data_IF_862798493904
#
_entry.id   IF_862798493904
#
_cell.length_a   1.000
_cell.length_b   1.000
_cell.length_c   1.000
_cell.angle_alpha   90.00
_cell.angle_beta   90.00
_cell.angle_gamma   90.00
#
_symmetry.space_group_name_H-M   'P 1'
#
loop_
_entity.id
_entity.type
_entity.pdbx_description
1 polymer ?
#
# COMPACT_ATOMS: atom_id res chain seq x y z
N UNK A 1 -2.24 0.36 3.63
CA UNK A 1 -0.91 0.62 2.64
C UNK A 1 -1.26 1.96 2.03
N UNK A 2 -0.10 2.50 1.93
CA UNK A 2 -0.22 4.11 0.78
C UNK A 2 -1.03 3.82 -0.44
N UNK A 3 -1.87 4.34 -1.04
CA UNK A 3 -2.34 3.93 -2.54
C UNK A 3 -1.33 4.44 -2.98
N UNK A 4 0.00 3.27 -3.79
CA UNK A 4 0.58 3.44 -4.83
C UNK A 4 -0.19 2.89 -5.92
N UNK A 5 -0.04 3.19 -7.33
CA UNK A 5 -1.01 2.49 -8.31
C UNK A 5 -0.09 1.29 -8.54
N UNK A 6 0.98 0.63 -8.32
CA UNK A 6 1.64 -0.47 -8.06
C UNK A 6 0.64 -1.32 -7.43
N UNK A 7 -0.16 -0.99 -6.25
CA UNK A 7 -0.70 -1.77 -4.93
C UNK A 7 -2.38 -1.34 -5.66
N UNK A 8 -2.82 -0.46 -6.53
CA UNK A 8 -4.11 -0.65 -7.15
C UNK A 8 -4.31 -1.22 -8.27
N UNK A 9 -2.97 -1.56 -9.05
CA UNK A 9 -3.05 -2.81 -10.30
C UNK A 9 -3.06 -4.25 -9.69
N UNK A 10 -2.52 -3.90 -8.56
CA UNK A 10 -2.09 -5.82 -8.17
C UNK A 10 -3.55 -5.78 -6.90
N UNK A 11 -4.54 -5.29 -6.52
CA UNK A 11 -5.61 -5.24 -6.01
C UNK A 11 -6.75 -4.41 -6.60
N UNK A 12 -7.09 -4.27 -7.07
CA UNK A 12 -8.35 -3.86 -7.73
C UNK A 12 -9.20 -3.53 -6.78
N UNK A 13 -9.65 -4.55 -6.44
CA UNK A 13 -10.97 -4.52 -5.31
C UNK A 13 -10.48 -3.82 -3.96
N UNK A 14 -9.26 -3.63 -3.50
CA UNK A 14 -9.13 -3.20 -2.05
C UNK A 14 -9.72 -2.02 -1.85
N UNK A 15 -10.94 -1.67 -0.82
CA UNK A 15 -11.67 -0.53 -0.30
C UNK A 15 -10.06 0.46 0.32
N UNK A 16 -10.80 1.31 0.09
CA UNK A 16 -9.86 2.20 0.60
C UNK A 16 -10.62 3.03 1.83
N UNK A 17 -9.85 2.58 2.58
CA UNK A 17 -10.07 3.17 4.65
C UNK A 17 -9.51 4.37 5.13
N UNK A 18 -10.28 5.42 5.97
CA UNK A 18 -9.00 5.71 6.71
C UNK A 18 -9.07 4.46 7.90
N UNK A 19 -7.74 4.80 8.25
CA UNK A 19 -6.80 3.78 9.32
C UNK A 19 -7.63 4.23 10.74
N UNK A 20 -7.35 5.70 10.88
CA UNK A 20 -7.77 6.41 12.64
C UNK A 20 -9.09 7.69 11.79
N UNK A 21 -9.19 8.24 12.37
CA UNK A 21 -9.95 9.40 12.12
C UNK A 21 -8.92 10.74 11.23
N UNK A 22 -8.55 11.30 10.80
CA UNK A 22 -7.89 12.36 10.06
C UNK A 22 -6.76 11.69 9.76
N UNK A 23 -6.76 10.46 9.53
CA UNK A 23 -5.63 9.60 8.58
C UNK A 23 -5.84 9.83 7.10
N UNK A 24 -4.53 9.77 6.55
CA UNK A 24 -4.88 9.51 5.14
C UNK A 24 -5.42 8.24 4.79
N UNK A 25 -6.27 8.46 3.64
CA UNK A 25 -6.79 7.00 3.14
C UNK A 25 -5.97 5.55 2.80
N UNK A 26 -6.03 4.59 3.03
CA UNK A 26 -4.92 3.73 2.65
C UNK A 26 -5.75 2.68 2.25
N UNK A 27 -5.06 1.63 1.31
CA UNK A 27 -5.61 0.35 0.78
C UNK A 27 -5.73 -0.60 1.98
N UNK A 28 -7.07 -1.30 2.13
CA UNK A 28 -7.03 -2.38 3.11
C UNK A 28 -6.92 -3.68 1.91
N UNK A 29 -5.94 -4.13 3.15
CA UNK A 29 -5.42 -5.46 2.30
C UNK A 29 -6.06 -6.56 3.02
N UNK A 30 -7.07 -7.62 1.82
CA UNK A 30 -7.95 -8.31 2.35
C UNK A 30 -7.13 -9.56 2.85
N UNK A 31 -7.81 -10.39 4.13
CA UNK A 31 -7.34 -11.19 4.99
C UNK A 31 -6.57 -12.35 4.09
N UNK A 32 -7.28 -13.08 3.19
CA UNK A 32 -6.83 -13.83 2.06
C UNK A 32 -5.32 -13.50 1.30
N UNK A 33 -5.40 -12.37 1.04
CA UNK A 33 -3.94 -11.45 0.29
C UNK A 33 -2.78 -11.38 1.59
N UNK A 34 -3.27 -11.73 2.95
CA UNK A 34 -2.25 -11.34 4.04
C UNK A 34 -1.53 -13.04 4.49
N UNK A 35 -2.80 -13.69 3.89
CA UNK A 35 -2.07 -14.91 4.00
C UNK A 35 -0.74 -15.96 2.79
N UNK A 36 -1.24 -14.80 1.86
CA UNK A 36 0.00 -15.16 0.90
C UNK A 36 1.01 -14.40 0.58
N UNK A 37 2.53 -15.30 1.19
CA UNK A 37 3.43 -14.64 1.87
C UNK A 37 4.01 -13.95 0.35
N UNK A 38 3.59 -14.82 -0.72
CA UNK A 38 4.75 -14.73 -2.13
C UNK A 38 3.80 -13.19 -2.98
N UNK A 39 2.33 -12.92 -2.58
CA UNK A 39 1.96 -11.79 -3.29
C UNK A 39 2.15 -10.88 -2.07
N UNK A 40 2.79 -10.60 -0.91
CA UNK A 40 3.57 -9.49 -0.24
C UNK A 40 4.59 -9.43 -0.52
N UNK A 41 5.46 -10.50 -0.77
CA UNK A 41 6.66 -9.93 -1.18
C UNK A 41 6.48 -9.28 -2.57
N UNK A 42 5.81 -10.06 -3.63
CA UNK A 42 5.70 -8.99 -5.17
C UNK A 42 5.44 -8.25 -4.46
N UNK A 43 3.73 -7.44 -4.23
CA UNK A 43 3.59 -6.31 -3.41
C UNK A 43 4.24 -5.10 -3.46
N UNK A 44 5.20 -5.55 -2.45
CA UNK A 44 6.01 -4.93 -1.60
C UNK A 44 7.46 -4.39 -2.55
N UNK A 45 7.98 -5.15 -3.38
CA UNK A 45 9.21 -5.00 -4.26
C UNK A 45 8.24 -4.01 -5.50
N UNK A 46 7.42 -4.72 -6.20
CA UNK A 46 6.36 -3.73 -6.91
C UNK A 46 6.68 -2.11 -6.40
N UNK A 47 6.06 -2.09 -4.98
CA UNK A 47 5.09 -0.56 -4.63
C UNK A 47 6.50 -0.12 -3.92
N UNK A 48 7.47 -0.58 -3.56
CA UNK A 48 8.85 -0.07 -3.04
C UNK A 48 9.67 1.08 -3.89
N UNK A 49 9.95 0.32 -5.35
CA UNK A 49 10.51 1.69 -5.84
C UNK A 49 9.39 2.63 -6.79
N UNK A 50 8.06 2.54 -6.44
CA UNK A 50 7.18 3.64 -6.93
C UNK A 50 6.86 4.42 -5.30
N UNK A 51 7.25 4.22 -4.22
CA UNK A 51 7.52 5.34 -3.54
C UNK A 51 8.16 6.16 -3.72
N UNK A 52 6.88 7.65 -3.30
CA UNK A 52 8.20 8.87 -3.62
C UNK A 52 9.13 8.70 -2.62
N UNK A 53 10.44 9.43 -2.72
CA UNK A 53 11.60 9.54 -2.14
C UNK A 53 11.17 10.47 -0.85
N UNK A 54 11.43 9.59 0.14
CA UNK A 54 11.41 10.27 1.71
C UNK A 54 11.57 11.86 1.54
N UNK A 55 10.42 12.42 1.94
CA UNK A 55 10.85 14.14 2.26
C UNK A 55 12.11 14.54 3.30
N UNK A 56 12.73 15.32 2.08
CA UNK A 56 14.32 15.62 2.72
C UNK A 56 13.63 15.84 3.91
N UNK A 57 14.01 15.49 5.55
CA UNK A 57 13.88 16.01 6.59
C UNK A 57 14.92 17.17 6.54
N UNK A 58 14.27 18.36 6.37
CA UNK A 58 14.88 19.88 6.33
C UNK A 58 15.66 19.83 7.91
N UNK A 59 16.91 20.20 7.70
CA UNK A 59 17.65 19.84 8.63
C UNK A 59 17.27 21.57 9.70
#
# INVERSE_FOLDING_TARGET
MKPVPAALKLLPNAKKQLPYEGAKPMLRVTNDQIEDSKFLAKLLDVMLPELPAPKAKKK
#
